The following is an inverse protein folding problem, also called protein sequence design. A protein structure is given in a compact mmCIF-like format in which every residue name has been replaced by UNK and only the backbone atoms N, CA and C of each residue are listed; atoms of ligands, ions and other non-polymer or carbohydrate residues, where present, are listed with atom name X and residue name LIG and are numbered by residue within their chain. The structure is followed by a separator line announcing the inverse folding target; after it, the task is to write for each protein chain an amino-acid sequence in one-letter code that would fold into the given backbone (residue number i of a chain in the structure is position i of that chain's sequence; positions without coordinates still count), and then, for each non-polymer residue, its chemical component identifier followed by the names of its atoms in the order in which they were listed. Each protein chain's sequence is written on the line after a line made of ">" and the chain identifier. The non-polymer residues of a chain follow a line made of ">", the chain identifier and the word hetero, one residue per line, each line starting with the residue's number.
data_IF_061057793539
#
_entry.id   IF_061057793539
#
_cell.length_a   1.000
_cell.length_b   1.000
_cell.length_c   1.000
_cell.angle_alpha   90.00
_cell.angle_beta   90.00
_cell.angle_gamma   90.00
#
_symmetry.space_group_name_H-M   'P 1'
#
loop_
_entity.id
_entity.type
_entity.pdbx_description
1 polymer ?
#
# COMPACT_ATOMS: atom_id res chain seq x y z
N UNK A 1 15.25 7.78 -9.77
CA UNK A 1 15.26 6.91 -9.78
C UNK A 1 14.40 6.01 -8.90
N UNK A 2 13.55 5.33 -9.39
CA UNK A 2 12.56 4.57 -8.19
C UNK A 2 13.28 3.26 -8.10
N UNK A 3 13.99 3.03 -7.02
CA UNK A 3 14.98 1.71 -7.16
C UNK A 3 14.41 0.82 -5.90
N UNK A 4 13.60 -0.15 -6.27
CA UNK A 4 13.20 -1.30 -5.28
C UNK A 4 14.24 -2.34 -5.33
N UNK A 5 14.79 -2.80 -4.27
CA UNK A 5 15.50 -4.06 -4.78
C UNK A 5 14.61 -5.48 -4.09
N UNK A 6 15.26 -6.33 -5.07
CA UNK A 6 14.71 -7.80 -4.88
C UNK A 6 14.95 -8.03 -3.54
N UNK A 7 14.05 -8.73 -2.46
CA UNK A 7 14.22 -9.27 -1.36
C UNK A 7 14.07 -11.09 -1.41
N UNK A 8 15.53 -11.62 -0.70
CA UNK A 8 15.68 -12.68 -1.30
C UNK A 8 14.14 -13.28 -0.24
N UNK A 9 13.63 -14.77 -0.44
CA UNK A 9 12.98 -15.12 0.02
C UNK A 9 13.23 -17.05 0.23
N UNK A 10 13.45 -17.66 0.92
CA UNK A 10 14.23 -19.02 1.23
C UNK A 10 13.02 -19.63 -0.03
N UNK A 11 11.74 -19.86 0.29
CA UNK A 11 10.69 -20.65 0.01
C UNK A 11 10.13 -20.82 -1.70
N UNK A 12 11.00 -19.69 -2.26
CA UNK A 12 10.88 -19.28 -3.96
C UNK A 12 9.38 -19.79 -3.88
N UNK A 13 8.83 -18.90 -4.09
CA UNK A 13 7.51 -18.44 -4.85
C UNK A 13 7.00 -17.42 -5.59
N UNK A 14 6.61 -17.99 -7.00
CA UNK A 14 6.24 -17.06 -8.24
C UNK A 14 5.51 -15.75 -7.84
N UNK A 15 5.03 -15.62 -6.80
CA UNK A 15 4.49 -14.53 -6.40
C UNK A 15 4.79 -13.83 -5.41
N UNK A 16 5.64 -13.70 -4.86
CA UNK A 16 6.86 -12.89 -3.83
C UNK A 16 6.96 -11.57 -4.18
N UNK A 17 6.84 -10.42 -3.73
CA UNK A 17 7.30 -9.31 -4.28
C UNK A 17 7.95 -8.75 -2.73
N UNK A 18 8.21 -7.75 -2.95
CA UNK A 18 9.65 -7.09 -1.61
C UNK A 18 8.32 -6.24 -0.58
N UNK A 19 8.84 -6.57 0.76
CA UNK A 19 7.78 -5.78 1.51
C UNK A 19 7.80 -4.26 1.64
N UNK A 20 8.81 -3.70 1.36
CA UNK A 20 8.91 -2.16 1.13
C UNK A 20 8.13 -1.76 -0.13
N UNK A 21 7.48 -2.68 -1.08
CA UNK A 21 6.66 -2.01 -2.14
C UNK A 21 5.36 -2.12 -1.82
N UNK A 22 4.87 -3.14 -1.12
CA UNK A 22 3.67 -3.37 -0.57
C UNK A 22 3.57 -2.32 0.66
N UNK A 23 4.40 -2.15 1.27
CA UNK A 23 4.25 -0.85 2.01
C UNK A 23 3.89 0.58 1.77
N UNK A 24 4.78 0.86 0.66
CA UNK A 24 4.15 2.02 -0.14
C UNK A 24 3.26 1.86 -1.03
N UNK A 25 2.12 1.11 -1.68
CA UNK A 25 0.92 0.92 -2.20
C UNK A 25 0.36 1.46 -0.91
N UNK A 26 0.66 0.53 0.37
CA UNK A 26 -0.67 0.69 1.19
C UNK A 26 -0.73 2.04 1.92
N UNK A 27 0.47 2.27 2.25
CA UNK A 27 0.62 3.79 2.58
C UNK A 27 -0.12 5.09 1.68
N UNK A 28 0.13 4.77 0.69
CA UNK A 28 -0.75 5.39 -0.72
C UNK A 28 -2.05 5.45 -0.64
N UNK A 29 -2.26 4.11 -0.82
CA UNK A 29 -4.19 3.99 -1.78
C UNK A 29 -4.94 3.21 -0.48
N UNK A 30 -4.25 2.68 0.74
CA UNK A 30 -4.94 2.73 1.91
C UNK A 30 -5.09 3.15 2.83
N UNK A 31 -6.54 3.70 3.08
CA UNK A 31 -6.56 4.87 4.35
C UNK A 31 -6.33 4.34 5.90
N UNK A 32 -5.76 4.98 6.82
CA UNK A 32 -5.43 4.18 8.31
C UNK A 32 -6.66 4.20 8.78
N UNK A 33 -7.61 5.19 8.52
CA UNK A 33 -9.12 5.10 9.40
C UNK A 33 -10.22 5.14 8.46
N UNK A 34 -11.35 4.20 8.51
CA UNK A 34 -12.63 4.69 7.51
C UNK A 34 -13.29 5.05 8.55
N UNK A 35 -14.40 5.95 7.73
CA UNK A 35 -15.60 5.46 8.92
C UNK A 35 -16.28 4.41 9.01
N UNK A 36 -16.37 3.92 10.00
CA UNK A 36 -17.10 2.51 10.48
C UNK A 36 -18.18 2.21 9.58
N UNK A 37 -19.63 3.20 9.32
CA UNK A 37 -20.42 3.08 8.68
C UNK A 37 -20.85 3.31 7.09
N UNK A 38 -20.01 4.36 6.15
CA UNK A 38 -19.93 4.26 5.00
C UNK A 38 -18.37 3.94 4.56
N UNK A 39 -17.73 3.60 5.30
CA UNK A 39 -16.20 3.69 4.58
C UNK A 39 -15.47 4.97 3.69
N UNK A 40 -15.89 5.94 3.84
CA UNK A 40 -15.11 7.09 3.67
C UNK A 40 -13.75 7.60 4.35
N UNK A 41 -12.72 7.82 3.82
CA UNK A 41 -11.71 7.87 4.53
C UNK A 41 -11.91 8.98 5.56
N UNK A 42 -11.03 8.77 6.29
CA UNK A 42 -10.59 9.86 7.28
C UNK A 42 -9.93 10.65 6.99
N UNK A 43 -9.64 12.21 6.60
CA UNK A 43 -8.66 13.11 6.43
C UNK A 43 -7.84 13.39 7.99
N UNK A 44 -6.10 13.12 7.27
CA UNK A 44 -5.04 13.65 8.14
C UNK A 44 -5.22 15.25 8.76
N UNK A 45 -5.25 15.27 9.74
CA UNK A 45 -4.95 17.20 9.53
C UNK A 45 -3.52 17.23 9.88
N UNK A 46 -2.86 17.94 9.37
CA UNK A 46 -1.36 18.24 9.58
C UNK A 46 -1.57 20.23 9.68
N UNK A 47 -0.06 19.88 10.87
CA UNK A 47 0.05 21.73 10.77
C UNK A 47 1.33 21.48 10.35
N UNK A 48 1.65 23.01 10.07
CA UNK A 48 3.19 23.40 9.99
C UNK A 48 3.75 24.47 10.39
N UNK A 49 5.38 24.07 11.18
CA UNK A 49 5.92 24.58 11.86
C UNK A 49 6.75 25.61 10.96
N UNK A 50 6.79 26.91 11.45
CA UNK A 50 8.19 28.32 10.35
C UNK A 50 7.51 28.13 8.96
N UNK A 51 7.67 29.53 8.82
CA UNK A 51 7.26 30.04 7.34
C UNK A 51 8.35 29.18 5.86
N UNK A 52 8.05 29.21 5.18
CA UNK A 52 9.51 28.90 3.92
C UNK A 52 10.12 30.38 4.29
N UNK A 53 11.18 30.46 4.45
CA UNK A 53 12.01 31.87 4.74
C UNK A 53 13.25 31.59 3.82
N UNK A 54 13.39 32.92 2.75
CA UNK A 54 14.59 33.09 1.93
C UNK A 54 15.14 33.80 2.35
N UNK A 55 16.15 33.43 3.16
CA UNK A 55 17.77 34.74 3.58
C UNK A 55 18.34 35.23 1.86
N UNK A 56 17.91 36.35 2.08
CA UNK A 56 18.39 37.49 0.55
C UNK A 56 19.74 37.73 1.36
N UNK A 57 19.86 37.70 2.57
CA UNK A 57 21.16 38.50 3.75
C UNK A 57 22.65 37.93 2.75
N UNK A 58 22.65 37.16 1.93
CA UNK A 58 23.96 36.19 1.67
C UNK A 58 24.02 36.83 -0.03
N UNK A 59 23.05 37.39 -0.67
CA UNK A 59 23.25 37.79 -2.11
C UNK A 59 23.96 39.27 -1.65
N UNK A 60 25.71 39.13 -2.51
CA UNK A 60 26.10 40.36 -3.37
C UNK A 60 25.34 40.96 -3.72
N UNK A 61 25.06 42.60 -3.59
CA UNK A 61 24.85 43.24 -4.77
C UNK A 61 25.49 43.30 -5.84
N UNK A 62 24.42 43.18 -7.14
CA UNK A 62 25.00 42.91 -8.32
C UNK A 62 25.07 41.55 -8.52
N UNK A 63 25.02 40.74 -8.24
CA UNK A 63 25.18 38.83 -8.81
C UNK A 63 24.04 38.45 -9.27
N UNK A 64 24.17 38.44 -10.75
CA UNK A 64 23.48 37.74 -11.43
C UNK A 64 21.72 36.93 -11.03
N UNK A 65 20.22 37.49 -11.40
CA UNK A 65 19.72 36.04 -10.78
C UNK A 65 19.76 34.81 -10.94
N UNK A 66 20.38 34.26 -12.07
CA UNK A 66 20.71 33.19 -12.48
C UNK A 66 21.54 32.05 -10.98
N UNK A 67 22.53 32.67 -10.42
CA UNK A 67 23.50 32.23 -9.74
C UNK A 67 23.16 32.93 -8.23
N UNK A 68 22.21 33.79 -8.11
CA UNK A 68 21.26 33.78 -6.62
C UNK A 68 20.99 33.08 -5.86
N UNK A 69 20.03 32.07 -6.56
CA UNK A 69 19.82 31.12 -5.85
C UNK A 69 20.73 29.52 -5.54
N UNK A 70 21.94 30.11 -5.50
CA UNK A 70 23.38 29.54 -5.09
C UNK A 70 23.15 29.62 -3.56
N UNK A 71 23.00 31.09 -3.36
CA UNK A 71 23.62 32.07 -1.91
C UNK A 71 22.07 31.68 -0.97
N UNK A 72 20.64 32.01 -1.16
CA UNK A 72 19.39 31.33 -0.87
C UNK A 72 19.57 30.38 -0.36
N UNK A 73 19.70 30.26 1.22
CA UNK A 73 18.99 28.83 1.76
C UNK A 73 17.25 29.19 2.12
N UNK A 74 17.22 27.89 1.62
CA UNK A 74 15.46 28.03 2.26
C UNK A 74 15.24 27.10 3.22
N UNK A 75 15.18 27.66 4.48
CA UNK A 75 14.37 26.89 5.85
C UNK A 75 12.73 26.56 5.51
N UNK A 76 12.81 25.27 4.70
CA UNK A 76 11.45 25.20 4.77
C UNK A 76 10.92 24.66 6.35
N UNK A 77 9.83 25.16 6.73
CA UNK A 77 8.84 24.67 7.59
C UNK A 77 8.35 23.39 7.46
N UNK A 78 8.03 22.53 8.44
CA UNK A 78 8.04 20.90 8.76
C UNK A 78 6.63 21.03 8.78
N UNK A 79 6.39 19.74 8.07
CA UNK A 79 5.12 19.44 8.35
C UNK A 79 4.76 18.36 9.30
N UNK A 80 3.90 18.29 10.45
CA UNK A 80 3.53 17.41 11.29
C UNK A 80 1.99 17.00 11.65
N UNK A 81 1.53 15.53 11.73
CA UNK A 81 0.44 15.57 11.75
C UNK A 81 0.05 15.70 13.39
N UNK A 82 -1.51 16.54 13.15
CA UNK A 82 -1.92 16.63 14.69
C UNK A 82 -3.20 16.18 15.04
N UNK A 83 -4.04 15.38 13.90
CA UNK A 83 -5.42 14.21 14.50
C UNK A 83 -5.79 13.86 13.12
N UNK A 84 -7.07 13.87 13.51
CA UNK A 84 -7.62 13.65 12.01
C UNK A 84 -9.31 13.72 12.59
N UNK A 85 -9.58 14.07 11.07
CA UNK A 85 -11.19 14.28 11.25
C UNK A 85 -12.07 13.78 10.00
N UNK A 86 -13.33 13.73 11.02
CA UNK A 86 -13.99 12.99 9.61
C UNK A 86 -14.36 13.49 8.07
N UNK A 87 -14.71 12.74 7.04
CA UNK A 87 -14.90 13.60 5.76
C UNK A 87 -16.90 13.14 5.24
N UNK A 88 -17.28 12.96 6.43
CA UNK A 88 -18.39 11.77 6.30
C UNK A 88 -19.42 12.58 7.68
N UNK A 89 -20.49 12.76 7.55
CA UNK A 89 -21.71 12.82 8.55
C UNK A 89 -22.26 12.00 9.27
N UNK A 90 -21.79 10.71 9.32
CA UNK A 90 -22.46 9.56 9.58
C UNK A 90 -22.27 9.58 11.12
N UNK A 91 -21.50 10.57 12.51
CA UNK A 91 -21.42 10.09 13.59
C UNK A 91 -20.83 8.91 13.86
N UNK A 92 -20.18 8.27 13.62
CA UNK A 92 -19.97 7.63 14.12
C UNK A 92 -18.34 6.72 13.98
N UNK A 93 -17.59 5.66 15.15
CA UNK A 93 -16.47 5.77 15.29
C UNK A 93 -15.49 5.43 13.88
N UNK A 94 -14.39 5.03 13.82
CA UNK A 94 -13.27 4.74 12.83
C UNK A 94 -13.01 3.23 12.91
N UNK A 95 -12.98 2.55 11.87
CA UNK A 95 -12.36 1.08 11.32
C UNK A 95 -11.27 0.79 10.66
N UNK A 96 -10.74 0.35 10.55
CA UNK A 96 -9.42 0.25 9.86
C UNK A 96 -9.56 -0.11 8.21
N UNK A 97 -8.62 0.49 7.40
CA UNK A 97 -9.02 0.44 5.61
C UNK A 97 -9.25 -0.98 5.22
N UNK A 98 -9.14 -1.74 4.58
CA UNK A 98 -8.79 -2.97 3.54
C UNK A 98 -8.42 -3.09 2.74
N UNK A 99 -7.30 -3.48 2.37
CA UNK A 99 -6.63 -3.54 1.06
C UNK A 99 -7.19 -5.00 0.28
N UNK A 100 -7.62 -5.23 -1.06
CA UNK A 100 -8.18 -5.86 -1.50
C UNK A 100 -6.10 -6.80 -2.50
N UNK A 101 -5.78 -7.94 -2.88
CA UNK A 101 -4.60 -8.17 -3.23
C UNK A 101 -5.84 -9.57 -4.20
N UNK A 102 -5.67 -9.75 -5.31
CA UNK A 102 -6.13 -10.94 -6.13
C UNK A 102 -5.44 -12.05 -6.32
N UNK A 103 -3.73 -11.83 -5.69
CA UNK A 103 -2.86 -12.82 -6.28
C UNK A 103 -1.72 -12.91 -4.82
N UNK A 104 -2.67 -13.02 -3.78
CA UNK A 104 -2.59 -13.36 -2.38
C UNK A 104 -0.88 -13.79 -2.18
N UNK A 105 -0.75 -14.89 -2.82
CA UNK A 105 0.59 -15.71 -3.39
C UNK A 105 1.15 -15.79 -1.59
N UNK A 106 1.99 -15.46 -1.33
CA UNK A 106 3.29 -16.12 0.41
C UNK A 106 2.54 -14.90 1.07
N UNK A 107 1.33 -14.18 0.67
CA UNK A 107 0.63 -13.38 2.04
C UNK A 107 1.94 -12.32 2.41
N UNK A 108 2.47 -11.46 1.64
CA UNK A 108 2.84 -10.50 1.68
C UNK A 108 2.39 -9.34 1.89
N UNK A 109 1.33 -8.97 1.59
CA UNK A 109 0.39 -7.92 1.38
C UNK A 109 -0.41 -8.06 2.85
N UNK A 110 -0.85 -9.03 3.24
CA UNK A 110 -1.48 -9.35 4.44
C UNK A 110 -0.63 -9.21 5.90
N UNK A 111 0.86 -9.34 5.61
CA UNK A 111 1.85 -9.06 6.93
C UNK A 111 2.56 -7.63 6.96
N UNK A 112 1.90 -6.84 5.53
CA UNK A 112 2.62 -5.60 5.65
C UNK A 112 1.28 -4.46 5.76
N UNK A 113 0.06 -5.37 5.51
CA UNK A 113 -0.94 -4.83 6.09
C UNK A 113 -1.49 -4.52 7.55
N UNK A 114 -1.83 -5.88 8.30
CA UNK A 114 -1.44 -5.82 9.69
C UNK A 114 -0.35 -5.05 10.34
N UNK A 115 0.84 -5.14 9.87
CA UNK A 115 2.32 -4.09 10.40
C UNK A 115 1.69 -2.26 10.56
N UNK A 116 0.82 -2.40 9.74
CA UNK A 116 0.45 -1.07 9.41
C UNK A 116 -0.75 -0.56 9.75
N UNK A 117 -1.38 -1.74 10.87
CA UNK A 117 -2.78 -1.44 11.21
C UNK A 117 -3.87 -1.28 10.33
N UNK A 118 -3.66 -2.15 9.07
CA UNK A 118 -5.15 -2.44 7.88
C UNK A 118 -5.44 -3.37 8.20
N UNK A 119 -6.55 -3.74 7.71
CA UNK A 119 -6.89 -5.03 7.09
C UNK A 119 -6.61 -5.37 5.78
N UNK A 120 -6.96 -6.90 5.27
CA UNK A 120 -6.37 -7.43 4.62
C UNK A 120 -7.63 -8.29 3.40
N UNK A 121 -7.98 -8.78 2.21
CA UNK A 121 -8.73 -9.60 1.83
C UNK A 121 -7.16 -9.96 0.74
N UNK A 122 -6.95 -11.19 0.79
CA UNK A 122 -5.91 -12.00 -0.17
C UNK A 122 -7.06 -13.47 -0.80
N UNK A 123 -6.82 -13.29 -2.26
CA UNK A 123 -7.29 -13.86 -3.08
C UNK A 123 -5.76 -14.83 -3.69
N UNK A 124 -6.02 -16.23 -3.19
CA UNK A 124 -5.36 -17.61 -4.15
C UNK A 124 -6.00 -18.66 -4.29
N UNK A 125 -5.79 -19.05 -5.61
CA UNK A 125 -5.91 -20.08 -6.10
C UNK A 125 -5.02 -21.46 -5.80
N UNK A 126 -3.87 -21.17 -5.49
CA UNK A 126 -3.33 -22.79 -4.77
C UNK A 126 -3.18 -22.64 -2.94
N UNK A 127 -4.02 -24.04 -2.78
CA UNK A 127 -4.08 -24.16 -1.52
C UNK A 127 -2.95 -24.07 -0.49
N UNK A 128 -1.46 -24.44 -1.19
CA UNK A 128 -0.57 -24.45 -0.77
C UNK A 128 0.20 -22.81 -0.45
N UNK A 129 -0.07 -22.15 -0.97
CA UNK A 129 0.14 -20.50 -0.42
C UNK A 129 -1.14 -20.23 0.34
N UNK A 130 -2.26 -20.53 0.04
CA UNK A 130 -3.01 -20.29 1.19
C UNK A 130 -2.62 -20.03 2.77
N UNK A 131 -2.15 -21.44 2.75
CA UNK A 131 -1.69 -22.19 3.79
C UNK A 131 -0.68 -21.32 4.42
N UNK A 132 0.28 -21.41 3.82
CA UNK A 132 1.60 -20.23 3.75
C UNK A 132 1.24 -19.02 4.53
N UNK A 133 0.51 -18.14 3.53
CA UNK A 133 -0.19 -17.16 3.67
C UNK A 133 -0.77 -16.94 5.25
N UNK A 134 -1.61 -17.37 5.33
CA UNK A 134 -1.92 -17.74 6.82
C UNK A 134 -0.82 -17.93 8.13
N UNK A 135 -0.28 -18.96 7.89
CA UNK A 135 0.88 -19.28 8.59
C UNK A 135 2.09 -17.52 8.69
N UNK A 136 2.25 -17.42 7.51
CA UNK A 136 2.93 -16.35 7.95
C UNK A 136 2.46 -15.10 8.51
N UNK A 137 1.01 -14.39 7.74
CA UNK A 137 0.20 -13.48 8.59
C UNK A 137 0.03 -13.76 10.22
N UNK A 138 -0.46 -14.64 10.56
CA UNK A 138 0.01 -15.02 12.03
C UNK A 138 0.98 -15.45 13.02
N UNK A 139 1.91 -15.32 12.43
CA UNK A 139 3.72 -15.52 12.87
C UNK A 139 4.20 -13.91 12.84
N UNK A 140 3.15 -12.89 12.16
CA UNK A 140 3.86 -11.48 12.06
C UNK A 140 3.64 -10.57 13.38
N UNK A 141 2.03 -11.26 13.75
CA UNK A 141 0.94 -10.75 14.67
C UNK A 141 0.65 -11.97 15.78
N UNK A 142 1.47 -12.72 16.17
CA UNK A 142 1.11 -13.87 17.03
C UNK A 142 -0.51 -13.82 18.37
N UNK A 143 -0.52 -12.70 18.23
CA UNK A 143 -1.45 -12.57 19.78
C UNK A 143 -2.86 -11.43 19.62
N UNK A 144 -2.60 -11.13 17.75
CA UNK A 144 -3.93 -10.43 17.35
C UNK A 144 -4.24 -10.53 16.28
N UNK A 145 -3.37 -11.34 15.36
CA UNK A 145 -4.03 -11.56 13.92
C UNK A 145 -5.12 -12.57 13.89
N UNK A 146 -6.38 -12.08 13.55
CA UNK A 146 -7.40 -12.88 13.23
C UNK A 146 -7.41 -13.24 11.55
N UNK A 147 -7.34 -14.29 11.32
CA UNK A 147 -7.05 -14.88 9.78
C UNK A 147 -8.11 -15.90 9.90
N UNK A 148 -9.04 -15.51 8.89
CA UNK A 148 -10.06 -16.41 8.20
C UNK A 148 -9.71 -17.05 7.10
N UNK A 149 -9.81 -18.36 6.65
CA UNK A 149 -9.34 -18.71 5.33
C UNK A 149 -11.43 -19.32 4.46
N UNK A 150 -11.50 -18.57 3.78
CA UNK A 150 -12.78 -19.10 3.53
C UNK A 150 -12.26 -19.57 1.70
N UNK A 151 -12.63 -21.85 1.65
CA UNK A 151 -12.48 -22.00 0.42
C UNK A 151 -13.91 -21.65 -0.09
N UNK A 152 -13.87 -21.21 -1.32
CA UNK A 152 -15.01 -21.37 -2.06
C UNK A 152 -14.98 -22.23 -3.23
N UNK A 153 -15.45 -23.51 -3.13
CA UNK A 153 -15.41 -24.48 -4.28
C UNK A 153 -15.34 -23.98 -5.96
N UNK A 154 -14.77 -24.59 -6.53
CA UNK A 154 -14.88 -23.99 -8.15
C UNK A 154 -16.17 -24.11 -8.26
N UNK A 155 -16.30 -23.18 -9.11
CA UNK A 155 -17.54 -23.31 -9.79
C UNK A 155 -17.79 -24.59 -10.65
N UNK A 156 -18.72 -25.33 -11.05
CA UNK A 156 -18.81 -26.49 -11.73
C UNK A 156 -18.30 -25.82 -13.27
N UNK A 157 -16.94 -26.65 -13.71
CA UNK A 157 -16.70 -25.95 -14.72
C UNK A 157 -17.65 -26.32 -16.04
N UNK A 158 -18.51 -25.99 -16.42
CA UNK A 158 -18.91 -25.47 -17.66
C UNK A 158 -18.17 -25.96 -18.60
N UNK A 159 -17.34 -27.35 -19.65
CA UNK A 159 -16.72 -27.25 -20.36
C UNK A 159 -16.96 -26.13 -21.31
N UNK A 160 -15.80 -25.43 -21.56
CA UNK A 160 -15.47 -24.01 -22.42
C UNK A 160 -15.47 -24.82 -23.95
N UNK A 161 -16.66 -24.10 -24.56
CA UNK A 161 -17.23 -24.86 -25.87
C UNK A 161 -15.72 -24.75 -26.70
N UNK A 162 -14.92 -25.65 -26.97
CA UNK A 162 -13.34 -25.49 -27.85
C UNK A 162 -13.88 -25.55 -29.12
N UNK A 163 -14.78 -25.99 -29.47
CA UNK A 163 -15.33 -25.56 -30.79
C UNK A 163 -14.96 -24.26 -31.32
N UNK A 164 -14.02 -24.07 -32.11
CA UNK A 164 -13.20 -22.88 -32.88
C UNK A 164 -11.77 -22.16 -32.61
N UNK A 165 -11.59 -23.26 -31.23
CA UNK A 165 -10.24 -22.35 -30.90
C UNK A 165 -9.46 -23.32 -32.19
N UNK A 166 -8.63 -23.12 -33.04
CA UNK A 166 -8.12 -23.49 -34.57
C UNK A 166 -7.01 -22.98 -34.40
N UNK A 167 -5.89 -23.70 -34.48
CA UNK A 167 -4.45 -23.75 -34.99
C UNK A 167 -4.24 -22.23 -35.46
N UNK A 168 -4.51 -21.25 -34.48
CA UNK A 168 -3.37 -19.97 -35.27
C UNK A 168 -1.95 -20.18 -35.30
N UNK A 169 -1.39 -20.76 -36.67
CA UNK A 169 -0.38 -21.05 -37.00
C UNK A 169 0.07 -19.45 -37.56
N UNK A 170 0.93 -19.15 -36.25
CA UNK A 170 2.10 -17.73 -36.80
C UNK A 170 2.49 -18.05 -38.27
N UNK A 171 1.83 -17.37 -39.16
CA UNK A 171 2.42 -17.25 -40.64
C UNK A 171 3.79 -16.02 -40.08
N UNK A 172 5.09 -16.85 -41.00
CA UNK A 172 5.76 -16.37 -41.43
C UNK A 172 6.56 -15.34 -41.57
#
# INVERSE_FOLDING_TARGET
>A
MFRINTQPWPQAHFAVWPEELARRILLFACPERVCAVCGRPWERVTERDGANQANEDGIAKGVPRQVANLYVTKQRGTVHPVGWRPTCACDAGTRAGVALDPFGGSGTTGVVADQLGRDAVLAELNPAFVEMARRRVQRASPLLAQVEVQTVPPPPHAPLPLEGVGERRCAS
#
